data_IF_514312754594
#
_entry.id   IF_514312754594
#
_cell.length_a   1.000
_cell.length_b   1.000
_cell.length_c   1.000
_cell.angle_alpha   90.00
_cell.angle_beta   90.00
_cell.angle_gamma   90.00
#
_symmetry.space_group_name_H-M   'P 1'
#
loop_
_entity.id
_entity.type
_entity.pdbx_description
1 polymer ?
#
# COMPACT_ATOMS: atom_id res chain seq x y z
N UNK A 1 -18.22 11.50 -5.75
CA UNK A 1 -16.87 10.83 -7.00
C UNK A 1 -16.17 10.52 -5.79
N UNK A 2 -15.37 9.21 -6.31
CA UNK A 2 -14.40 8.62 -5.40
C UNK A 2 -13.08 8.77 -6.09
N UNK A 3 -12.04 8.53 -5.33
CA UNK A 3 -10.99 8.79 -5.88
C UNK A 3 -10.04 7.86 -5.57
N UNK A 4 -9.40 6.54 -6.74
CA UNK A 4 -8.75 5.51 -5.59
C UNK A 4 -6.91 6.02 -6.92
N UNK A 5 -6.21 5.77 -5.58
CA UNK A 5 -4.87 5.94 -5.93
C UNK A 5 -4.54 4.28 -6.25
N UNK A 6 -4.02 3.87 -7.59
CA UNK A 6 -3.04 2.88 -7.65
C UNK A 6 -1.40 3.19 -7.30
N UNK A 7 -1.18 2.67 -6.05
CA UNK A 7 -0.11 2.35 -5.51
C UNK A 7 0.99 1.09 -5.33
N UNK A 8 0.50 0.62 -6.57
CA UNK A 8 0.92 -0.84 -6.69
C UNK A 8 2.79 -0.88 -6.94
N UNK A 9 2.99 0.32 -7.87
CA UNK A 9 4.17 0.49 -7.62
C UNK A 9 5.19 1.75 -6.69
N UNK A 10 4.47 2.64 -6.58
CA UNK A 10 4.76 3.71 -5.87
C UNK A 10 5.02 3.52 -4.47
N UNK A 11 3.92 2.98 -3.81
CA UNK A 11 4.37 2.46 -2.34
C UNK A 11 5.19 2.17 -2.03
N UNK A 12 5.48 2.13 -0.81
CA UNK A 12 6.77 1.07 -0.38
C UNK A 12 7.83 2.34 -0.40
N UNK A 13 8.15 3.03 -0.65
CA UNK A 13 9.51 4.22 -0.68
C UNK A 13 9.98 4.51 -2.19
N UNK A 14 9.69 3.75 -3.16
CA UNK A 14 9.94 3.94 -4.52
C UNK A 14 10.25 5.46 -4.87
N UNK A 15 9.03 6.76 -4.21
CA UNK A 15 8.99 7.64 -4.87
C UNK A 15 9.83 8.52 -3.81
N UNK A 16 10.81 8.14 -3.05
CA UNK A 16 11.54 8.76 -1.97
C UNK A 16 10.34 9.22 -1.06
N UNK A 17 9.15 8.89 -0.61
CA UNK A 17 8.20 8.83 -0.01
C UNK A 17 7.73 7.71 0.34
N UNK A 18 6.37 7.53 1.39
CA UNK A 18 5.99 6.17 1.69
C UNK A 18 5.31 5.74 0.58
N UNK A 19 4.18 7.08 0.18
CA UNK A 19 3.81 6.73 -1.36
C UNK A 19 3.26 7.50 -1.92
N UNK A 20 3.10 7.42 -3.23
CA UNK A 20 2.86 8.55 -4.29
C UNK A 20 1.71 9.38 -3.98
N UNK A 21 1.20 9.01 -3.29
CA UNK A 21 -0.19 10.13 -2.46
C UNK A 21 0.31 10.80 -1.68
N UNK A 22 1.30 10.72 -0.87
CA UNK A 22 1.57 11.23 -0.17
C UNK A 22 2.86 12.38 -0.85
N UNK A 23 3.59 12.06 -1.64
CA UNK A 23 4.53 12.75 -2.66
C UNK A 23 3.91 13.81 -3.55
N UNK A 24 2.75 13.48 -3.85
CA UNK A 24 1.96 14.16 -4.69
C UNK A 24 0.42 15.20 -4.07
N UNK A 25 0.49 14.77 -2.69
CA UNK A 25 -0.74 15.55 -2.12
C UNK A 25 -2.03 15.35 -1.95
N UNK A 26 -2.02 13.71 -2.75
CA UNK A 26 -3.12 13.13 -2.98
C UNK A 26 -3.92 12.48 -1.63
N UNK A 27 -5.41 12.91 -1.41
CA UNK A 27 -6.03 12.17 -0.55
C UNK A 27 -7.15 11.06 -0.89
N UNK A 28 -7.10 9.87 -1.37
CA UNK A 28 -7.67 9.25 -2.33
C UNK A 28 -8.43 8.29 -1.33
N UNK A 29 -9.91 7.66 -1.62
CA UNK A 29 -10.75 7.36 -0.82
C UNK A 29 -10.56 6.04 -0.52
N UNK A 30 -9.87 5.63 -1.40
CA UNK A 30 -9.15 3.74 -1.44
C UNK A 30 -7.60 3.90 -2.43
N UNK A 31 -7.00 2.90 -1.60
CA UNK A 31 -5.53 2.72 -2.32
C UNK A 31 -5.38 1.56 -2.32
N UNK A 32 -5.08 0.66 -3.71
CA UNK A 32 -4.02 0.10 -4.40
C UNK A 32 -2.70 -0.72 -4.03
N UNK A 33 -2.72 -1.64 -3.11
CA UNK A 33 -0.97 -1.79 -3.23
C UNK A 33 -0.54 -3.58 -3.31
N UNK A 34 0.32 -3.86 -3.38
CA UNK A 34 1.13 -4.68 -3.42
C UNK A 34 2.73 -5.16 -3.90
N UNK A 35 3.33 -5.92 -4.64
CA UNK A 35 4.91 -5.37 -5.10
C UNK A 35 5.55 -5.21 -3.48
N UNK A 36 6.15 -4.26 -3.74
CA UNK A 36 7.00 -3.23 -2.97
C UNK A 36 6.25 -3.68 -0.81
N UNK A 37 5.45 -4.42 -1.11
CA UNK A 37 4.49 -4.66 0.11
C UNK A 37 5.28 -5.68 0.59
N UNK A 38 5.91 -6.91 0.05
CA UNK A 38 6.29 -8.02 0.65
C UNK A 38 8.04 -7.67 0.03
N UNK A 39 8.21 -6.63 -0.93
CA UNK A 39 9.07 -6.94 -2.09
C UNK A 39 9.08 -7.87 -2.79
N UNK A 40 8.64 -8.82 -2.99
CA UNK A 40 8.24 -9.72 -4.09
C UNK A 40 8.45 -10.99 -3.39
N UNK A 41 8.82 -11.28 -1.95
CA UNK A 41 9.23 -12.12 -1.56
C UNK A 41 8.49 -13.26 -0.96
N UNK A 42 6.92 -12.77 -1.25
CA UNK A 42 5.45 -13.91 -1.08
C UNK A 42 4.46 -12.68 -1.70
N UNK A 43 3.42 -13.50 -2.51
CA UNK A 43 2.34 -12.99 -2.94
C UNK A 43 1.63 -12.51 -2.06
N UNK A 44 1.39 -10.95 -1.92
CA UNK A 44 0.34 -10.04 -0.98
C UNK A 44 0.03 -8.58 -1.60
N UNK A 45 -1.67 -8.93 -1.64
CA UNK A 45 -2.21 -7.00 -2.19
C UNK A 45 -2.74 -6.48 -0.68
N UNK A 46 -2.95 -5.97 -0.89
CA UNK A 46 -4.17 -4.93 -0.33
C UNK A 46 -5.12 -3.57 -1.09
N UNK A 47 -6.28 -3.84 -0.44
CA UNK A 47 -6.98 -2.41 -1.04
C UNK A 47 -7.22 -1.78 0.40
N UNK A 48 -6.44 -0.06 0.40
CA UNK A 48 -6.36 0.50 1.92
C UNK A 48 -7.61 1.30 1.68
N UNK A 49 -8.56 1.10 2.51
CA UNK A 49 -10.42 1.73 2.60
C UNK A 49 -9.90 3.09 3.75
N UNK A 50 -10.22 4.03 2.86
CA UNK A 50 -10.86 5.20 3.81
C UNK A 50 -11.79 5.71 4.48
N UNK A 51 -11.91 5.83 5.69
CA UNK A 51 -12.95 6.14 6.39
C UNK A 51 -14.25 6.70 5.78
N UNK A 52 -14.63 7.39 4.90
CA UNK A 52 -15.40 7.39 4.08
C UNK A 52 -16.55 6.44 3.63
N UNK A 53 -15.53 5.50 2.60
CA UNK A 53 -15.81 4.40 2.19
C UNK A 53 -16.49 3.17 3.03
N UNK A 54 -15.31 3.08 4.62
CA UNK A 54 -15.79 1.72 4.96
C UNK A 54 -16.92 2.48 6.21
N UNK A 55 -16.98 3.35 6.21
CA UNK A 55 -18.34 3.63 7.33
C UNK A 55 -19.85 3.34 6.66
N UNK A 56 -19.91 3.64 5.52
CA UNK A 56 -20.68 3.17 4.29
C UNK A 56 -20.99 1.06 4.41
N UNK A 57 -19.71 0.97 4.53
CA UNK A 57 -19.10 -0.67 4.29
C UNK A 57 -20.04 -1.30 5.21
N UNK A 58 -19.52 -0.86 6.82
CA UNK A 58 -19.89 -0.94 7.66
C UNK A 58 -22.08 -0.65 8.26
N UNK A 59 -22.56 0.27 7.82
CA UNK A 59 -23.64 1.02 7.52
C UNK A 59 -24.39 -0.59 7.09
N UNK A 60 -23.92 -1.20 5.75
CA UNK A 60 -24.10 -2.10 4.80
C UNK A 60 -24.31 -3.05 5.41
N UNK A 61 -23.46 -3.68 6.22
CA UNK A 61 -23.28 -4.86 6.96
C UNK A 61 -24.40 -4.68 7.98
N UNK A 62 -24.31 -4.06 8.58
CA UNK A 62 -25.93 -4.16 9.81
C UNK A 62 -27.26 -4.28 8.81
N UNK A 63 -27.24 -4.00 7.97
CA UNK A 63 -28.71 -4.25 7.46
C UNK A 63 -28.58 -5.35 6.58
N UNK A 64 -27.53 -5.17 5.83
CA UNK A 64 -28.07 -6.54 4.39
C UNK A 64 -26.94 -7.70 5.01
N UNK A 65 -26.48 -7.64 5.57
CA UNK A 65 -25.23 -8.67 6.26
C UNK A 65 -23.81 -8.88 5.72
N UNK A 66 -23.72 -9.65 6.31
CA UNK A 66 -21.74 -9.99 5.34
C UNK A 66 -21.64 -9.81 4.00
N UNK A 67 -20.68 -8.78 3.84
CA UNK A 67 -20.12 -8.60 2.24
C UNK A 67 -19.93 -9.39 1.91
N UNK A 68 -20.42 -10.28 0.66
CA UNK A 68 -20.46 -11.27 0.00
C UNK A 68 -18.44 -11.75 -1.02
N UNK A 69 -17.55 -10.89 0.18
CA UNK A 69 -15.97 -10.42 -0.52
C UNK A 69 -15.04 -11.24 -0.07
N UNK A 70 -14.59 -12.51 -0.37
CA UNK A 70 -13.50 -13.05 0.14
C UNK A 70 -12.53 -14.32 -0.53
N UNK A 71 -11.09 -14.18 -0.11
CA UNK A 71 -10.42 -15.33 -1.12
C UNK A 71 -9.65 -16.07 -0.30
N UNK A 72 -9.39 -17.51 -0.70
CA UNK A 72 -8.88 -18.15 0.10
C UNK A 72 -7.60 -17.93 0.53
N UNK A 73 -6.88 -17.37 0.38
CA UNK A 73 -5.75 -16.48 0.68
C UNK A 73 -5.26 -15.44 1.08
N UNK A 74 -6.67 -14.76 1.52
CA UNK A 74 -6.67 -13.38 1.91
C UNK A 74 -6.09 -13.77 3.47
N UNK A 75 -5.67 -12.33 3.51
CA UNK A 75 -4.68 -12.76 4.50
C UNK A 75 -4.00 -13.53 5.19
N UNK A 76 -3.03 -14.21 4.24
CA UNK A 76 -2.31 -15.46 3.93
C UNK A 76 -1.26 -15.18 5.43
N UNK A 77 -0.83 -16.02 6.28
CA UNK A 77 -0.16 -15.85 7.34
C UNK A 77 1.33 -15.71 7.31
N UNK A 78 1.55 -16.55 5.99
CA UNK A 78 3.70 -16.10 5.81
C UNK A 78 3.71 -14.97 4.55
N UNK A 79 2.38 -15.12 4.11
CA UNK A 79 2.65 -13.81 2.97
C UNK A 79 2.32 -11.91 3.95
N UNK A 80 1.83 -12.60 5.11
CA UNK A 80 1.82 -11.20 6.35
C UNK A 80 3.23 -11.34 6.79
N UNK A 81 3.93 -12.26 7.45
CA UNK A 81 4.96 -12.54 8.05
C UNK A 81 6.23 -11.76 6.73
N UNK A 82 6.15 -12.35 5.93
CA UNK A 82 7.03 -11.67 4.74
C UNK A 82 6.97 -10.32 4.97
N UNK A 83 5.69 -9.82 4.66
CA UNK A 83 5.61 -8.01 4.67
C UNK A 83 6.16 -7.72 5.82
N UNK A 84 5.90 -7.89 7.34
CA UNK A 84 6.46 -7.53 8.48
C UNK A 84 7.68 -7.35 8.59
N UNK A 85 8.60 -8.39 8.06
CA UNK A 85 10.30 -8.47 7.59
C UNK A 85 10.50 -7.50 6.69
N UNK A 86 9.64 -7.35 5.71
CA UNK A 86 9.88 -6.90 4.55
C UNK A 86 9.83 -4.63 5.28
N UNK A 87 8.91 -4.24 5.99
CA UNK A 87 8.62 -3.21 6.63
C UNK A 87 9.38 -3.32 7.24
N UNK A 88 10.08 -3.60 8.40
CA UNK A 88 11.03 -3.67 9.34
C UNK A 88 12.27 -3.41 8.71
N UNK A 89 13.08 -3.91 7.44
CA UNK A 89 14.18 -3.30 6.93
C UNK A 89 14.02 -2.35 6.24
N UNK A 90 12.87 -2.00 5.22
CA UNK A 90 12.70 -0.86 4.58
C UNK A 90 12.80 0.63 6.29
N UNK A 91 12.20 0.23 6.83
CA UNK A 91 12.76 1.36 8.12
C UNK A 91 14.03 1.41 8.71
N UNK A 92 14.08 0.30 9.31
CA UNK A 92 15.32 0.08 9.91
C UNK A 92 16.71 0.09 9.16
N UNK A 93 16.93 0.34 7.88
CA UNK A 93 17.79 0.80 6.63
C UNK A 93 17.71 1.95 5.96
N UNK A 94 16.55 2.61 6.55
CA UNK A 94 15.60 4.11 6.14
C UNK A 94 15.92 4.00 4.34
N UNK A 95 15.17 2.92 3.88
CA UNK A 95 15.21 2.96 2.30
C UNK A 95 14.60 3.74 1.69
N UNK A 96 13.30 4.04 2.20
CA UNK A 96 13.13 5.36 1.66
C UNK A 96 13.55 6.79 1.34
N UNK A 97 14.27 6.87 2.32
CA UNK A 97 15.39 8.04 2.75
C UNK A 97 16.31 8.09 1.16
N UNK A 98 16.78 6.66 1.18
CA UNK A 98 17.67 6.45 0.42
C UNK A 98 17.31 6.60 -1.01
N UNK A 99 16.07 5.75 -1.37
CA UNK A 99 15.63 6.37 -2.95
C UNK A 99 14.92 8.00 -3.35
N UNK A 100 14.93 8.51 -2.26
CA UNK A 100 14.59 10.05 -2.31
C UNK A 100 16.82 10.46 -2.84
N UNK A 101 17.41 10.30 -2.32
CA UNK A 101 18.41 10.88 -2.04
C UNK A 101 19.39 10.27 -3.38
N UNK A 102 19.33 9.03 -3.86
CA UNK A 102 19.87 8.41 -4.92
C UNK A 102 18.92 8.37 -6.24
N UNK A 103 17.82 8.56 -5.68
CA UNK A 103 16.36 8.99 -6.99
C UNK A 103 17.19 10.17 -7.54
N UNK A 104 17.50 11.23 -6.70
CA UNK A 104 17.60 12.45 -7.11
C UNK A 104 18.76 12.42 -8.09
N UNK A 105 20.09 11.67 -7.68
CA UNK A 105 21.06 11.63 -7.93
C UNK A 105 21.07 10.98 -9.29
N UNK A 106 20.37 10.01 -9.84
CA UNK A 106 20.04 8.89 -10.76
C UNK A 106 19.34 10.25 -11.61
N UNK A 107 18.37 11.14 -11.33
CA UNK A 107 18.11 11.78 -12.08
C UNK A 107 18.73 13.07 -12.95
N UNK A 108 19.90 13.09 -11.96
CA UNK A 108 20.78 14.54 -12.23
C UNK A 108 22.19 13.59 -13.67
N UNK A 109 21.88 12.16 -13.55
CA UNK A 109 22.65 11.52 -14.36
C UNK A 109 22.06 10.89 -15.81
N UNK A 110 20.74 11.23 -15.91
CA UNK A 110 19.46 10.89 -17.08
C UNK A 110 19.74 12.14 -18.31
#
# INVERSE_FOLDING_TARGET
MLLIADEVVCAFGRLGSKMGSQRYGMSPDLITTAKGLTSAYAPLSAVIIGEKVWNVIDEASQRDGAMGHGWTYSGHPICAAAALANLDILERENLTQNAEEVGAYLNHQL
#
